data_IF_129832692316
#
_entry.id   IF_129832692316
#
_cell.length_a   1.000
_cell.length_b   1.000
_cell.length_c   1.000
_cell.angle_alpha   90.00
_cell.angle_beta   90.00
_cell.angle_gamma   90.00
#
_symmetry.space_group_name_H-M   'P 1'
#
loop_
_entity.id
_entity.type
_entity.pdbx_description
1 polymer ?
#
# COMPACT_ATOMS: atom_id res chain seq x y z
N UNK A 1 -11.07 -12.75 -33.49
CA UNK A 1 -10.86 -12.16 -34.94
C UNK A 1 -10.16 -12.88 -35.80
N UNK A 2 -10.79 -12.84 -36.80
CA UNK A 2 -10.40 -13.90 -38.32
C UNK A 2 -9.73 -12.49 -39.21
N UNK A 3 -8.68 -12.81 -39.90
CA UNK A 3 -8.33 -12.07 -40.86
C UNK A 3 -8.05 -12.96 -41.77
N UNK A 4 -8.16 -12.24 -43.20
CA UNK A 4 -7.94 -12.67 -44.46
C UNK A 4 -6.54 -12.69 -44.77
N UNK A 5 -6.37 -13.40 -45.60
CA UNK A 5 -4.74 -13.92 -46.39
C UNK A 5 -4.31 -12.20 -47.34
N UNK A 6 -5.27 -11.98 -47.92
CA UNK A 6 -5.37 -11.44 -48.82
C UNK A 6 -4.70 -9.83 -48.11
N UNK A 7 -4.73 -9.38 -47.11
CA UNK A 7 -4.74 -8.33 -46.41
C UNK A 7 -3.55 -7.31 -46.19
N UNK A 8 -3.40 -6.28 -47.18
CA UNK A 8 -2.11 -4.95 -47.22
C UNK A 8 -2.00 -4.58 -46.00
N UNK A 9 -0.86 -5.13 -45.80
CA UNK A 9 -0.27 -4.38 -44.30
C UNK A 9 0.24 -3.34 -43.36
N UNK A 10 -0.23 -2.47 -44.81
CA UNK A 10 -0.35 -1.34 -44.64
C UNK A 10 -2.05 -0.55 -43.87
N UNK A 11 -2.74 -1.74 -44.14
CA UNK A 11 -4.32 -0.79 -44.11
C UNK A 11 -4.16 -1.24 -42.39
N UNK A 12 -5.21 -0.36 -41.79
CA UNK A 12 -5.84 -0.76 -40.39
C UNK A 12 -5.77 -2.27 -39.73
N UNK A 13 -6.17 -3.08 -40.77
CA UNK A 13 -6.18 -4.60 -40.68
C UNK A 13 -5.17 -5.49 -41.02
N UNK A 14 -4.77 -4.70 -41.79
CA UNK A 14 -3.35 -5.66 -42.22
C UNK A 14 -2.03 -5.08 -40.46
N UNK A 15 -2.48 -4.12 -39.62
CA UNK A 15 -1.16 -3.77 -38.96
C UNK A 15 -2.41 -4.78 -37.89
N UNK A 16 -3.43 -4.74 -37.55
CA UNK A 16 -4.09 -5.62 -36.34
C UNK A 16 -4.16 -7.55 -37.22
N UNK A 17 -3.81 -7.55 -38.10
CA UNK A 17 -3.43 -8.68 -38.21
C UNK A 17 -2.06 -9.40 -37.98
N UNK A 18 -0.84 -8.03 -38.05
CA UNK A 18 0.91 -8.23 -37.18
C UNK A 18 0.60 -8.41 -36.11
N UNK A 19 -0.04 -7.36 -35.05
CA UNK A 19 -0.26 -7.44 -33.91
C UNK A 19 -0.79 -8.81 -33.29
N UNK A 20 -1.93 -9.02 -34.27
CA UNK A 20 -2.14 -10.86 -33.54
C UNK A 20 -1.38 -11.79 -33.66
N UNK A 21 -0.24 -11.57 -34.81
CA UNK A 21 0.79 -12.65 -35.34
C UNK A 21 2.08 -12.30 -34.92
N UNK A 22 2.39 -10.85 -33.90
CA UNK A 22 3.83 -10.66 -33.73
C UNK A 22 4.53 -9.83 -34.55
N UNK A 23 4.36 -9.69 -35.57
CA UNK A 23 4.94 -9.19 -36.39
C UNK A 23 5.08 -7.18 -36.14
N UNK A 24 3.79 -6.44 -35.75
CA UNK A 24 3.51 -5.24 -35.48
C UNK A 24 3.50 -5.27 -34.15
N UNK A 25 3.74 -3.96 -33.14
CA UNK A 25 3.29 -3.58 -32.01
C UNK A 25 1.71 -2.83 -31.95
N UNK A 26 1.76 -2.67 -30.98
CA UNK A 26 0.77 -1.75 -30.55
C UNK A 26 1.12 -0.01 -30.37
N UNK A 27 2.98 0.08 -30.67
CA UNK A 27 3.03 1.49 -30.53
C UNK A 27 3.13 1.42 -31.50
N UNK A 28 3.50 0.91 -32.85
CA UNK A 28 3.55 1.18 -34.42
C UNK A 28 2.36 1.42 -34.57
N UNK A 29 1.24 0.98 -34.16
CA UNK A 29 -0.43 0.77 -34.50
C UNK A 29 -0.45 2.27 -34.36
N UNK A 30 -0.38 2.60 -33.06
CA UNK A 30 -0.73 4.05 -32.46
C UNK A 30 -0.28 4.91 -33.06
N UNK A 31 1.22 5.28 -33.47
CA UNK A 31 1.84 5.82 -34.36
C UNK A 31 1.74 6.52 -35.46
N UNK A 32 1.06 5.15 -36.49
CA UNK A 32 0.31 5.06 -38.02
C UNK A 32 -1.27 5.75 -37.71
N UNK A 33 -1.92 5.24 -36.70
CA UNK A 33 -3.14 5.96 -36.14
C UNK A 33 -3.15 7.63 -36.21
N UNK A 34 -2.18 7.93 -35.31
CA UNK A 34 -1.33 9.56 -35.02
C UNK A 34 -1.86 10.02 -36.57
N UNK A 35 -0.82 9.28 -37.42
CA UNK A 35 -0.41 10.11 -38.70
C UNK A 35 -1.51 10.24 -39.66
N UNK A 36 -2.59 8.92 -39.79
CA UNK A 36 -3.87 9.87 -40.41
C UNK A 36 -4.75 10.35 -39.51
N UNK A 37 -4.62 11.08 -38.42
CA UNK A 37 -5.00 12.28 -37.71
C UNK A 37 -4.33 13.52 -37.49
N UNK A 38 -3.27 13.40 -38.49
CA UNK A 38 -2.63 14.77 -38.95
C UNK A 38 -1.46 14.75 -37.61
N UNK A 39 -1.16 14.07 -36.35
CA UNK A 39 -0.39 14.06 -34.91
C UNK A 39 0.81 13.64 -35.40
N UNK A 40 2.01 14.65 -34.94
CA UNK A 40 3.03 14.02 -34.85
C UNK A 40 3.31 12.92 -33.59
N UNK A 41 4.10 11.89 -34.16
CA UNK A 41 4.14 10.15 -32.86
C UNK A 41 5.36 9.92 -32.98
N UNK A 42 6.10 9.26 -32.03
CA UNK A 42 7.29 8.90 -32.19
C UNK A 42 6.83 7.70 -31.21
N UNK A 43 8.11 6.21 -31.87
CA UNK A 43 7.95 5.38 -30.98
C UNK A 43 9.32 5.63 -30.31
N UNK A 44 9.49 5.22 -28.93
CA UNK A 44 10.59 5.62 -28.10
C UNK A 44 10.90 4.14 -27.76
N UNK A 45 12.50 3.92 -27.82
CA UNK A 45 13.16 2.65 -26.77
C UNK A 45 13.75 2.90 -25.74
N UNK A 46 13.39 1.87 -24.45
CA UNK A 46 14.13 2.59 -23.17
C UNK A 46 13.89 1.22 -22.47
N UNK A 47 14.50 1.26 -20.92
CA UNK A 47 13.93 0.85 -20.24
C UNK A 47 12.70 0.57 -19.24
N UNK A 48 11.80 -0.22 -18.87
CA UNK A 48 10.92 -0.12 -17.91
C UNK A 48 10.86 -1.23 -16.35
N UNK A 49 10.58 -0.50 -15.36
CA UNK A 49 10.17 -1.33 -14.26
C UNK A 49 9.10 -2.22 -14.66
N UNK A 50 8.73 -2.89 -15.50
CA UNK A 50 7.71 -4.14 -16.11
C UNK A 50 7.54 -4.95 -15.26
N UNK A 51 6.64 -5.72 -15.52
CA UNK A 51 6.23 -7.25 -14.85
C UNK A 51 7.61 -7.97 -14.35
N UNK A 52 7.80 -8.30 -13.60
CA UNK A 52 9.05 -9.18 -12.41
C UNK A 52 10.32 -8.34 -11.95
N UNK A 53 10.61 -6.63 -12.54
CA UNK A 53 10.97 -6.10 -11.84
C UNK A 53 10.97 -5.72 -10.48
N UNK A 54 12.14 -5.95 -9.65
CA UNK A 54 12.61 -5.55 -8.26
C UNK A 54 13.32 -4.40 -8.13
N UNK A 55 12.80 -3.70 -6.95
CA UNK A 55 13.52 -2.68 -6.33
C UNK A 55 15.13 -2.74 -6.14
N UNK A 56 16.05 -1.98 -6.57
CA UNK A 56 17.67 -2.24 -6.71
C UNK A 56 17.87 -3.36 -7.72
N UNK A 57 16.95 -3.67 -8.89
CA UNK A 57 17.37 -4.40 -9.95
C UNK A 57 18.21 -3.38 -11.03
N UNK A 58 19.70 -4.04 -11.07
CA UNK A 58 20.06 -2.96 -12.42
C UNK A 58 19.52 -3.19 -13.75
N UNK A 59 19.36 -2.54 -14.70
CA UNK A 59 19.48 -2.49 -16.47
C UNK A 59 20.45 -2.68 -16.97
N UNK A 60 20.93 -3.73 -16.77
CA UNK A 60 22.72 -4.06 -17.50
C UNK A 60 21.96 -5.14 -18.98
N UNK A 61 21.21 -5.52 -18.92
CA UNK A 61 21.02 -6.82 -20.06
C UNK A 61 19.41 -5.97 -20.80
N UNK A 62 19.10 -6.89 -21.88
CA UNK A 62 17.71 -6.89 -22.71
C UNK A 62 16.47 -6.94 -21.97
N UNK A 63 16.57 -7.46 -20.90
CA UNK A 63 15.14 -8.27 -19.82
C UNK A 63 14.25 -7.27 -19.79
N UNK A 64 14.59 -6.09 -19.52
CA UNK A 64 13.34 -5.02 -19.30
C UNK A 64 13.33 -3.50 -20.63
N UNK A 65 14.03 -4.66 -21.69
CA UNK A 65 13.74 -3.37 -22.99
C UNK A 65 11.89 -3.61 -23.24
N UNK A 66 11.85 -1.90 -23.35
CA UNK A 66 10.15 -1.96 -23.45
C UNK A 66 10.57 -0.78 -24.88
N UNK A 67 9.42 -0.39 -25.07
CA UNK A 67 9.09 0.33 -26.52
C UNK A 67 7.45 1.65 -25.72
N UNK A 68 7.22 3.10 -25.75
CA UNK A 68 6.35 3.55 -25.49
C UNK A 68 6.16 4.84 -27.01
N UNK A 69 4.68 5.20 -26.70
CA UNK A 69 4.88 6.48 -28.31
C UNK A 69 5.08 7.79 -26.52
N UNK A 70 5.38 8.89 -27.83
CA UNK A 70 4.87 10.19 -27.40
C UNK A 70 4.44 10.54 -28.75
N UNK A 71 3.25 11.16 -28.69
CA UNK A 71 2.78 12.02 -29.50
C UNK A 71 2.67 13.82 -29.06
N UNK A 72 2.46 14.69 -30.32
CA UNK A 72 2.73 15.88 -30.40
C UNK A 72 1.44 16.56 -30.15
N UNK A 73 0.76 17.22 -28.75
CA UNK A 73 -0.65 17.81 -28.87
C UNK A 73 -0.59 18.97 -27.94
N UNK A 74 -0.95 19.91 -28.46
CA UNK A 74 -1.68 21.12 -27.51
C UNK A 74 -0.17 21.86 -27.44
N UNK A 75 0.99 21.50 -28.02
CA UNK A 75 1.60 22.19 -28.35
C UNK A 75 2.88 21.79 -27.15
N UNK A 76 2.85 20.43 -26.84
CA UNK A 76 3.93 19.78 -25.73
C UNK A 76 3.81 18.05 -26.90
N UNK A 77 4.97 17.57 -26.67
CA UNK A 77 4.97 16.14 -26.48
C UNK A 77 4.47 15.42 -25.04
N UNK A 78 4.43 14.55 -25.30
CA UNK A 78 3.27 13.66 -24.40
C UNK A 78 3.02 12.56 -24.32
N UNK A 79 3.49 11.61 -23.22
CA UNK A 79 3.63 10.06 -23.78
C UNK A 79 2.40 9.58 -23.70
N UNK A 80 2.50 8.23 -24.13
CA UNK A 80 1.76 7.26 -24.31
C UNK A 80 1.75 5.81 -24.46
N UNK A 81 0.99 5.47 -23.74
CA UNK A 81 1.78 3.39 -23.02
C UNK A 81 0.74 2.69 -23.31
N UNK A 82 0.16 2.23 -24.77
CA UNK A 82 -1.28 1.71 -24.94
C UNK A 82 -1.36 0.39 -24.57
N UNK A 83 -0.02 -0.39 -24.02
CA UNK A 83 -0.16 -1.83 -23.08
C UNK A 83 -0.29 -1.87 -21.86
N UNK A 84 -0.06 -0.40 -21.06
CA UNK A 84 0.10 -0.48 -19.82
C UNK A 84 -1.46 0.52 -19.62
N UNK A 85 -2.19 1.21 -20.00
CA UNK A 85 -2.97 1.82 -20.68
C UNK A 85 -4.63 0.67 -20.71
N UNK A 86 -4.04 0.26 -21.72
CA UNK A 86 -5.02 -1.15 -22.26
C UNK A 86 -5.23 -1.99 -20.93
N UNK A 87 -4.16 -2.16 -19.67
CA UNK A 87 -4.38 -3.28 -18.73
C UNK A 87 -5.16 -4.19 -19.02
N UNK A 88 -4.34 -5.27 -19.28
CA UNK A 88 -4.77 -6.89 -19.11
C UNK A 88 -4.90 -7.55 -17.10
N UNK A 89 -5.43 -7.15 -17.00
CA UNK A 89 -5.05 -8.25 -15.52
C UNK A 89 -5.05 -9.98 -16.05
N UNK A 90 -4.42 -10.24 -16.20
CA UNK A 90 -3.98 -11.49 -15.70
C UNK A 90 -3.55 -11.67 -14.38
N UNK A 91 -4.10 -12.51 -14.26
CA UNK A 91 -4.16 -12.71 -12.10
C UNK A 91 -2.73 -13.13 -11.82
N UNK A 92 -2.03 -12.97 -11.07
CA UNK A 92 -0.71 -12.89 -11.10
C UNK A 92 0.17 -14.47 -10.32
N UNK A 93 -1.23 -15.08 -10.48
CA UNK A 93 -1.05 -16.92 -10.14
C UNK A 93 -0.81 -17.97 -11.26
N UNK A 94 -1.22 -17.04 -12.23
CA UNK A 94 -1.21 -17.93 -13.53
C UNK A 94 -0.09 -17.20 -14.68
N UNK A 95 1.25 -17.61 -14.60
CA UNK A 95 2.65 -17.84 -15.29
C UNK A 95 1.72 -19.05 -16.06
N UNK A 96 1.39 -18.62 -16.91
CA UNK A 96 1.08 -19.98 -18.11
C UNK A 96 2.15 -20.96 -18.31
N UNK A 97 2.10 -22.06 -17.46
CA UNK A 97 2.93 -23.26 -17.76
C UNK A 97 2.46 -23.64 -19.09
N UNK A 98 4.34 -23.80 -19.84
CA UNK A 98 4.04 -24.52 -21.29
C UNK A 98 3.33 -25.62 -21.29
N UNK A 99 2.19 -25.40 -21.98
CA UNK A 99 1.43 -26.78 -22.21
C UNK A 99 0.35 -27.31 -21.60
N UNK A 100 -0.25 -26.16 -20.67
CA UNK A 100 -1.55 -25.61 -20.28
C UNK A 100 -2.42 -25.88 -21.43
N UNK A 101 -3.22 -26.62 -22.16
CA UNK A 101 -4.47 -25.98 -23.38
C UNK A 101 -5.82 -26.29 -22.35
N UNK A 102 -5.81 -25.26 -21.80
CA UNK A 102 -7.88 -25.32 -21.21
C UNK A 102 -8.07 -24.43 -19.47
N UNK A 103 -8.18 -23.25 -20.38
CA UNK A 103 -9.26 -22.22 -19.80
C UNK A 103 -9.08 -20.97 -19.88
N UNK A 104 -10.49 -20.24 -20.50
CA UNK A 104 -10.35 -18.86 -21.22
C UNK A 104 -9.99 -17.69 -20.15
N UNK A 105 -8.58 -17.76 -20.52
CA UNK A 105 -8.41 -16.33 -19.83
C UNK A 105 -8.99 -15.26 -19.50
N UNK A 106 -9.69 -15.31 -18.87
CA UNK A 106 -10.74 -14.69 -18.40
C UNK A 106 -9.83 -13.05 -18.54
N UNK A 107 -9.73 -12.43 -19.38
CA UNK A 107 -8.93 -10.99 -20.16
C UNK A 107 -9.85 -10.17 -19.40
N UNK A 108 -9.71 -9.30 -17.95
CA UNK A 108 -10.06 -8.43 -17.88
C UNK A 108 -9.59 -6.59 -18.28
N UNK A 109 -10.14 -6.42 -18.75
CA UNK A 109 -9.78 -4.66 -19.39
C UNK A 109 -10.11 -4.47 -18.41
N UNK A 110 -9.20 -3.16 -17.86
CA UNK A 110 -9.34 -1.90 -16.64
C UNK A 110 -9.21 -1.12 -17.75
N UNK A 111 -9.22 0.01 -18.23
CA UNK A 111 -8.54 0.90 -19.13
C UNK A 111 -7.68 2.24 -17.45
N UNK A 112 -6.63 2.13 -17.56
CA UNK A 112 -5.81 2.99 -16.67
C UNK A 112 -5.28 4.01 -17.73
N UNK A 113 -6.09 5.24 -17.04
CA UNK A 113 -5.75 6.52 -17.64
C UNK A 113 -4.14 6.86 -17.62
N UNK A 114 -3.76 6.63 -15.84
CA UNK A 114 -2.27 7.41 -15.94
C UNK A 114 -1.27 7.47 -17.35
N UNK A 115 -1.28 6.14 -17.86
CA UNK A 115 -0.69 6.01 -19.04
C UNK A 115 -1.38 6.66 -20.63
N UNK A 116 -2.27 7.84 -20.47
CA UNK A 116 -2.24 8.24 -21.40
C UNK A 116 -1.91 10.28 -21.25
N UNK A 117 -1.30 10.59 -22.09
CA UNK A 117 -0.84 11.88 -21.76
C UNK A 117 0.11 12.60 -20.79
N UNK A 118 0.57 11.04 -19.91
CA UNK A 118 1.15 10.91 -18.00
C UNK A 118 1.93 12.26 -18.11
N UNK A 119 2.19 12.95 -17.42
CA UNK A 119 3.09 14.05 -16.90
C UNK A 119 4.61 13.20 -17.17
N UNK A 120 5.63 13.85 -17.70
CA UNK A 120 7.32 13.30 -17.59
C UNK A 120 8.22 13.49 -16.27
N UNK A 121 7.64 14.13 -14.95
CA UNK A 121 7.89 13.74 -13.68
C UNK A 121 7.03 12.52 -13.14
N UNK A 122 6.12 12.03 -13.77
CA UNK A 122 5.58 10.57 -13.47
C UNK A 122 6.18 9.69 -14.09
N UNK A 123 5.59 9.99 -15.32
CA UNK A 123 6.58 8.53 -16.51
C UNK A 123 7.67 8.25 -15.77
N UNK A 124 8.95 8.94 -15.59
CA UNK A 124 10.10 8.70 -15.47
C UNK A 124 10.16 7.60 -14.25
N UNK A 125 9.27 7.39 -13.15
CA UNK A 125 9.72 6.48 -12.10
C UNK A 125 9.18 5.15 -12.94
N UNK A 126 8.91 4.69 -13.90
CA UNK A 126 8.90 3.41 -14.65
C UNK A 126 8.83 3.03 -15.93
N UNK A 127 9.33 4.52 -17.03
CA UNK A 127 9.77 4.31 -17.79
C UNK A 127 11.17 5.26 -18.41
N UNK A 128 12.40 4.71 -18.88
CA UNK A 128 13.39 5.56 -18.96
C UNK A 128 13.95 5.24 -20.64
N UNK A 129 14.25 6.46 -21.16
CA UNK A 129 14.31 6.23 -22.77
C UNK A 129 15.34 6.47 -22.57
N UNK A 130 16.12 5.47 -23.91
CA UNK A 130 17.71 5.24 -24.37
C UNK A 130 17.94 6.76 -24.78
N UNK A 131 17.35 7.84 -25.36
CA UNK A 131 17.66 9.24 -25.99
C UNK A 131 17.13 10.42 -24.67
N UNK A 132 18.48 10.80 -23.68
CA UNK A 132 18.31 11.58 -23.33
C UNK A 132 17.20 12.69 -23.09
N UNK A 133 17.03 13.23 -24.56
CA UNK A 133 15.99 14.17 -24.79
C UNK A 133 14.45 13.46 -24.81
N UNK A 134 14.54 12.33 -24.54
CA UNK A 134 12.73 11.71 -24.91
C UNK A 134 12.47 11.29 -23.61
N UNK A 135 13.31 12.42 -22.41
CA UNK A 135 12.85 12.04 -20.57
C UNK A 135 11.79 13.30 -20.94
N UNK A 136 11.76 14.10 -21.57
CA UNK A 136 10.93 15.55 -21.71
C UNK A 136 10.84 15.99 -20.37
N UNK A 137 12.00 15.73 -19.65
CA UNK A 137 12.45 16.70 -17.88
C UNK A 137 12.92 17.88 -18.26
N UNK A 138 12.79 18.84 -17.62
CA UNK A 138 13.75 19.87 -17.47
C UNK A 138 15.08 19.89 -17.02
N UNK A 139 15.07 18.67 -16.06
CA UNK A 139 16.87 17.99 -16.09
C UNK A 139 16.54 16.56 -15.80
N UNK A 140 17.54 16.45 -16.97
CA UNK A 140 17.03 14.95 -17.58
C UNK A 140 18.16 13.98 -16.19
N UNK A 141 18.10 13.28 -16.10
CA UNK A 141 18.19 11.86 -14.85
C UNK A 141 19.30 11.06 -16.00
N UNK A 142 19.84 10.58 -15.09
CA UNK A 142 21.30 9.36 -15.44
C UNK A 142 20.43 7.83 -15.37
N UNK A 143 20.86 7.04 -15.93
CA UNK A 143 20.25 5.54 -15.95
C UNK A 143 20.46 4.92 -14.59
N UNK A 144 21.47 5.75 -13.79
CA UNK A 144 21.84 5.01 -12.18
C UNK A 144 21.05 5.99 -11.36
N UNK A 145 20.49 7.00 -11.84
CA UNK A 145 19.64 7.92 -10.96
C UNK A 145 17.83 7.37 -10.89
N UNK A 146 18.09 6.53 -12.40
CA UNK A 146 15.78 6.12 -12.77
C UNK A 146 16.23 4.79 -11.92
N UNK A 147 17.69 3.90 -11.58
CA UNK A 147 17.60 2.77 -10.84
C UNK A 147 17.29 2.85 -9.25
N UNK A 148 17.73 3.91 -9.01
CA UNK A 148 17.96 4.47 -7.49
C UNK A 148 15.71 5.29 -7.05
N UNK A 149 15.56 5.06 -8.01
CA UNK A 149 14.24 6.07 -8.16
C UNK A 149 13.29 4.92 -7.20
N UNK A 150 12.54 5.14 -6.37
CA UNK A 150 11.73 4.29 -5.76
C UNK A 150 10.69 3.75 -6.96
N UNK A 151 10.56 2.31 -6.38
CA UNK A 151 8.95 1.32 -7.23
C UNK A 151 7.80 1.79 -7.00
N UNK A 152 6.92 2.87 -8.25
CA UNK A 152 5.64 3.37 -8.07
C UNK A 152 5.12 2.73 -8.88
N UNK A 153 3.97 2.84 -9.04
CA UNK A 153 2.52 2.73 -10.10
C UNK A 153 1.53 3.88 -9.94
N UNK A 154 0.92 3.51 -11.16
CA UNK A 154 -0.15 4.14 -11.71
C UNK A 154 -1.00 4.93 -10.51
N UNK A 155 -1.82 3.64 -9.37
CA UNK A 155 -1.94 4.29 -8.32
C UNK A 155 -1.35 5.33 -7.33
N UNK A 156 -0.27 4.71 -7.24
CA UNK A 156 1.09 6.21 -6.40
C UNK A 156 0.47 7.40 -6.77
N UNK A 157 0.26 7.77 -7.77
CA UNK A 157 0.08 9.09 -8.73
C UNK A 157 -1.67 9.74 -8.59
N UNK A 158 -2.29 8.77 -8.88
CA UNK A 158 -3.60 8.12 -8.55
C UNK A 158 -4.25 8.73 -7.63
N UNK A 159 -3.52 8.32 -6.34
CA UNK A 159 -4.08 8.81 -4.91
C UNK A 159 -3.09 9.96 -4.73
N UNK A 160 -2.39 10.35 -5.55
CA UNK A 160 -1.97 12.10 -5.01
C UNK A 160 -0.85 11.75 -4.02
N UNK A 161 -0.15 10.30 -3.82
CA UNK A 161 0.76 10.46 -2.52
C UNK A 161 2.12 10.51 -3.42
N UNK A 162 3.20 11.05 -2.60
CA UNK A 162 4.21 11.35 -2.91
C UNK A 162 5.23 11.36 -1.80
N UNK A 163 6.87 11.19 -1.82
CA UNK A 163 7.42 10.91 -1.03
C UNK A 163 8.02 12.39 -0.23
N UNK A 164 8.04 12.91 1.43
CA UNK A 164 7.93 13.92 1.59
C UNK A 164 9.80 14.39 1.86
N UNK A 165 10.03 13.00 2.06
CA UNK A 165 11.83 12.57 1.90
C UNK A 165 12.38 12.44 0.68
N UNK A 166 13.40 13.58 0.76
CA UNK A 166 14.04 14.04 -1.16
C UNK A 166 14.91 12.73 -1.09
N UNK A 167 15.64 12.02 0.28
CA UNK A 167 16.62 10.35 0.27
C UNK A 167 15.69 9.60 -0.15
N UNK A 168 14.09 9.63 -0.03
CA UNK A 168 13.55 7.76 -0.47
C UNK A 168 13.79 7.24 -1.91
N UNK A 169 14.99 6.42 -1.76
CA UNK A 169 15.41 5.44 -2.38
C UNK A 169 14.39 4.40 -2.66
N UNK A 170 14.56 3.51 -3.87
CA UNK A 170 14.18 2.10 -4.34
C UNK A 170 14.88 1.09 -3.34
N UNK A 171 16.22 1.62 -3.07
CA UNK A 171 16.65 0.59 -1.97
C UNK A 171 17.29 1.43 -0.64
N UNK A 172 16.66 0.94 0.29
CA UNK A 172 16.57 1.73 1.37
C UNK A 172 17.58 0.66 2.61
N UNK A 173 18.46 1.30 3.42
CA UNK A 173 19.16 1.09 4.18
C UNK A 173 19.02 0.43 5.70
N UNK A 174 19.01 0.23 6.57
CA UNK A 174 19.20 0.10 8.25
C UNK A 174 19.70 0.99 8.87
N UNK A 175 19.76 1.45 9.38
CA UNK A 175 20.42 2.81 10.42
C UNK A 175 21.19 2.05 11.35
N UNK A 176 21.66 2.23 12.46
CA UNK A 176 22.54 1.99 13.65
C UNK A 176 21.39 0.78 14.32
N UNK A 177 20.73 1.24 14.30
CA UNK A 177 19.28 0.25 15.10
C UNK A 177 18.60 -0.76 14.76
N UNK A 178 19.12 -1.24 13.28
CA UNK A 178 18.69 -1.96 12.26
C UNK A 178 16.86 -1.90 11.64
N UNK A 179 16.76 -0.75 11.84
CA UNK A 179 15.74 -0.02 11.54
C UNK A 179 15.94 0.81 10.10
N UNK A 180 15.47 0.99 8.97
CA UNK A 180 14.57 1.41 8.14
C UNK A 180 13.19 2.36 8.05
N UNK A 181 13.15 3.00 7.69
CA UNK A 181 11.64 3.94 7.53
C UNK A 181 11.46 4.64 6.68
N UNK A 182 10.30 4.19 5.54
CA UNK A 182 9.54 5.00 4.32
C UNK A 182 8.77 5.37 4.71
N UNK A 183 8.82 6.88 4.22
CA UNK A 183 7.20 7.33 4.83
C UNK A 183 6.83 8.35 3.14
N UNK A 184 5.79 7.92 3.34
CA UNK A 184 4.59 7.76 2.32
C UNK A 184 3.49 9.98 2.71
N UNK A 185 3.45 10.41 1.59
CA UNK A 185 2.81 11.29 1.91
C UNK A 185 1.59 11.33 1.15
N UNK A 186 -0.09 11.56 1.72
CA UNK A 186 -1.03 11.40 1.45
C UNK A 186 -1.65 12.91 1.20
N UNK A 187 -2.86 13.23 0.30
CA UNK A 187 -3.62 14.46 0.07
C UNK A 187 -4.22 14.93 1.01
N UNK A 188 -4.79 15.59 1.76
CA UNK A 188 -5.30 16.24 3.00
C UNK A 188 -6.72 15.42 2.34
N UNK A 189 -7.28 16.17 1.55
CA UNK A 189 -8.76 15.24 1.35
C UNK A 189 -9.14 13.64 1.22
N UNK A 190 -7.90 12.63 1.26
CA UNK A 190 -7.61 11.53 0.68
C UNK A 190 -7.65 10.90 2.58
N UNK A 191 -7.18 11.59 3.10
CA UNK A 191 -6.75 11.12 4.66
C UNK A 191 -7.97 10.30 5.57
N UNK A 192 -9.07 10.37 5.37
CA UNK A 192 -10.32 9.64 5.61
C UNK A 192 -10.35 8.46 5.29
N UNK A 193 -10.51 8.57 3.39
CA UNK A 193 -10.97 7.13 3.56
C UNK A 193 -9.33 6.49 2.92
N UNK A 194 -8.38 6.96 2.69
CA UNK A 194 -7.08 6.11 2.56
C UNK A 194 -6.61 5.30 3.08
N UNK A 195 -6.79 3.97 3.30
CA UNK A 195 -6.00 2.80 3.92
C UNK A 195 -5.22 2.19 3.28
N UNK A 196 -3.87 1.68 4.52
CA UNK A 196 -3.03 1.09 3.81
C UNK A 196 -2.78 -0.35 4.50
N UNK A 197 -2.45 -0.88 3.56
CA UNK A 197 -1.59 -2.39 4.07
C UNK A 197 -0.25 -2.81 3.40
N UNK A 198 0.40 -3.67 4.00
CA UNK A 198 1.74 -3.81 3.73
C UNK A 198 2.40 -5.47 4.15
N UNK A 199 3.41 -6.13 2.90
CA UNK A 199 4.02 -7.11 3.63
C UNK A 199 5.18 -7.06 3.44
N UNK A 200 5.75 -7.53 3.94
CA UNK A 200 6.82 -7.81 4.36
C UNK A 200 7.71 -9.31 3.90
N UNK A 201 8.71 -9.44 3.42
CA UNK A 201 9.44 -11.00 2.23
C UNK A 201 10.65 -10.72 2.46
N UNK A 202 11.29 -12.01 2.59
CA UNK A 202 12.97 -11.98 1.98
C UNK A 202 12.82 -11.41 0.37
N UNK A 203 13.97 -11.32 0.06
CA UNK A 203 13.83 -10.06 -1.21
C UNK A 203 14.03 -10.64 -2.28
N UNK A 204 15.00 -12.33 -2.14
CA UNK A 204 15.41 -13.65 -3.14
C UNK A 204 14.29 -14.82 -3.03
N UNK A 205 13.20 -14.46 -2.22
CA UNK A 205 12.16 -15.56 -1.72
C UNK A 205 10.67 -14.83 -1.58
N UNK A 206 10.39 -16.08 -1.31
CA UNK A 206 8.25 -15.45 -1.27
C UNK A 206 8.31 -16.27 0.45
N UNK A 207 9.08 -16.17 1.44
CA UNK A 207 9.13 -16.16 2.77
C UNK A 207 8.87 -14.85 3.13
N UNK A 208 7.71 -15.26 4.10
CA UNK A 208 6.79 -14.07 5.19
C UNK A 208 7.59 -14.33 6.34
N UNK A 209 8.08 -15.61 6.77
CA UNK A 209 8.03 -15.75 7.75
C UNK A 209 9.44 -15.80 7.93
N UNK A 210 10.25 -16.37 9.02
CA UNK A 210 11.78 -15.97 10.00
C UNK A 210 11.37 -16.88 11.15
N UNK A 211 12.06 -17.83 11.19
CA UNK A 211 12.05 -18.96 12.35
C UNK A 211 10.40 -18.82 12.90
N UNK A 212 9.93 -19.18 12.11
CA UNK A 212 8.45 -19.43 12.88
C UNK A 212 7.78 -18.38 12.94
N UNK A 213 8.24 -16.98 13.03
CA UNK A 213 8.01 -15.63 13.50
C UNK A 213 7.75 -14.79 11.71
N UNK A 214 6.28 -14.42 11.98
CA UNK A 214 6.05 -13.26 10.63
C UNK A 214 6.43 -12.57 10.79
N UNK A 215 7.18 -11.87 9.62
CA UNK A 215 7.77 -10.66 9.27
C UNK A 215 6.88 -9.60 9.16
N UNK A 216 5.57 -9.55 8.99
CA UNK A 216 4.47 -8.72 9.50
C UNK A 216 5.37 -8.25 10.75
N UNK A 217 5.24 -8.32 11.76
CA UNK A 217 5.53 -8.57 13.25
C UNK A 217 6.53 -7.55 13.29
N UNK A 218 7.91 -7.14 12.51
CA UNK A 218 8.80 -6.25 12.13
C UNK A 218 8.61 -4.95 11.65
N UNK A 219 7.64 -5.13 11.49
CA UNK A 219 7.28 -3.49 10.72
C UNK A 219 5.96 -3.02 11.82
N UNK A 220 6.47 -1.60 12.41
CA UNK A 220 5.45 -0.29 12.45
C UNK A 220 4.79 0.41 11.32
N UNK A 221 3.50 0.29 11.21
CA UNK A 221 2.53 0.97 10.34
C UNK A 221 2.39 2.04 11.13
N UNK A 222 2.40 3.27 11.15
CA UNK A 222 1.70 4.42 11.84
C UNK A 222 1.23 5.24 10.81
N UNK A 223 0.14 6.35 11.18
CA UNK A 223 0.09 7.46 10.53
C UNK A 223 0.07 8.80 11.48
N UNK A 224 0.68 9.65 11.00
CA UNK A 224 0.41 10.78 11.89
C UNK A 224 0.77 11.93 10.75
N UNK A 225 -0.97 12.98 11.18
CA UNK A 225 -0.78 13.80 10.42
C UNK A 225 -1.10 13.36 8.60
N UNK A 226 -0.50 13.92 7.45
CA UNK A 226 -0.64 13.52 6.24
C UNK A 226 0.20 12.36 6.28
N UNK A 227 1.04 11.74 6.95
CA UNK A 227 2.10 11.17 6.33
C UNK A 227 1.90 9.50 6.89
N UNK A 228 1.93 8.37 6.33
CA UNK A 228 2.00 7.09 6.72
C UNK A 228 3.51 6.56 6.97
N UNK A 229 3.73 6.09 7.91
CA UNK A 229 5.01 5.65 8.42
C UNK A 229 5.65 3.51 8.06
N UNK A 230 5.98 3.15 7.36
CA UNK A 230 6.73 2.20 7.66
C UNK A 230 7.64 1.59 8.05
N UNK A 231 8.26 1.54 9.32
CA UNK A 231 9.14 1.35 10.16
C UNK A 231 9.60 0.05 10.23
N UNK A 232 10.47 -0.89 9.56
CA UNK A 232 11.04 -1.86 9.05
C UNK A 232 11.77 -1.97 10.39
N UNK A 233 12.07 -3.19 11.03
CA UNK A 233 12.65 -3.09 11.75
C UNK A 233 13.64 -4.50 11.79
N UNK A 234 14.75 -4.62 10.95
CA UNK A 234 15.23 -6.56 10.27
C UNK A 234 15.59 -6.86 11.32
N UNK A 235 14.81 -8.23 10.95
CA UNK A 235 14.73 -9.72 12.21
C UNK A 235 16.26 -10.34 12.42
N UNK A 236 17.09 -9.73 10.51
CA UNK A 236 18.11 -10.44 10.51
C UNK A 236 19.11 -9.49 9.55
N UNK A 237 20.25 -9.43 9.25
CA UNK A 237 20.98 -8.88 8.65
C UNK A 237 20.80 -10.13 7.27
N UNK A 238 19.90 -9.23 6.10
CA UNK A 238 19.14 -10.12 5.30
C UNK A 238 18.81 -9.01 4.52
N UNK A 239 18.20 -8.70 2.84
CA UNK A 239 17.39 -8.45 2.10
C UNK A 239 16.66 -8.53 1.92
N UNK A 240 15.28 -7.76 2.29
CA UNK A 240 13.83 -7.86 2.22
C UNK A 240 13.16 -7.14 0.97
N UNK A 241 12.18 -7.23 0.63
CA UNK A 241 11.26 -6.76 -0.04
C UNK A 241 9.75 -6.21 0.83
N UNK A 242 9.86 -4.66 0.84
CA UNK A 242 8.50 -4.32 1.38
C UNK A 242 7.84 -3.68 0.32
N UNK A 243 6.62 -4.32 0.09
CA UNK A 243 5.30 -3.82 -0.92
C UNK A 243 4.14 -3.28 -0.08
N UNK A 244 4.12 -2.08 -0.68
CA UNK A 244 2.74 -1.57 0.28
C UNK A 244 1.92 -1.53 -0.80
N UNK A 245 0.50 -1.42 -0.34
CA UNK A 245 -0.63 -1.25 -0.81
C UNK A 245 -1.40 -0.43 -0.20
N UNK A 246 -2.45 0.27 -0.83
CA UNK A 246 -3.31 1.39 -0.61
C UNK A 246 -4.78 1.05 -1.25
N UNK A 247 -5.97 0.96 -0.68
CA UNK A 247 -6.88 1.56 -0.88
C UNK A 247 -7.94 2.90 -0.66
N UNK A 248 -8.83 3.29 -1.12
CA UNK A 248 -9.92 4.29 -1.59
C UNK A 248 -10.78 3.80 -0.45
N UNK A 249 -11.35 3.73 1.11
CA UNK A 249 -12.46 3.44 1.55
C UNK A 249 -12.81 3.96 2.41
N UNK A 250 -14.19 4.77 2.10
CA UNK A 250 -14.70 5.99 3.29
C UNK A 250 -15.29 4.73 4.59
N UNK A 251 -14.99 5.70 6.00
CA UNK A 251 -15.45 4.80 6.87
C UNK A 251 -16.51 3.73 6.70
N UNK A 252 -17.50 3.96 6.46
CA UNK A 252 -18.90 3.43 5.67
C UNK A 252 -18.30 2.35 5.57
N UNK A 253 -17.85 2.48 4.76
CA UNK A 253 -17.83 1.00 3.65
C UNK A 253 -16.58 0.18 4.43
N UNK A 254 -15.85 0.65 5.33
CA UNK A 254 -14.62 0.14 6.37
C UNK A 254 -15.56 -0.95 7.26
N UNK A 255 -16.43 -0.31 7.81
CA UNK A 255 -17.22 -0.36 9.18
C UNK A 255 -18.85 -2.15 8.29
N UNK A 256 -18.59 -2.32 7.07
CA UNK A 256 -19.74 -3.37 6.80
C UNK A 256 -18.73 -4.53 6.90
N UNK A 257 -17.39 -4.53 7.13
CA UNK A 257 -16.69 -5.44 6.96
C UNK A 257 -16.56 -6.61 5.64
N UNK A 258 -17.00 -5.95 4.50
CA UNK A 258 -16.37 -6.27 3.04
C UNK A 258 -15.63 -6.22 2.86
N UNK A 259 -14.81 -7.59 1.99
CA UNK A 259 -13.13 -7.71 1.60
C UNK A 259 -12.98 -6.80 0.98
N UNK A 260 -11.63 -5.57 1.40
CA UNK A 260 -11.28 -4.96 0.99
C UNK A 260 -10.53 -5.14 -0.13
N UNK A 261 -10.34 -4.31 -1.48
CA UNK A 261 -8.97 -4.99 -2.48
C UNK A 261 -7.90 -3.81 -1.92
N UNK A 262 -6.87 -4.67 -2.21
CA UNK A 262 -5.94 -3.55 -1.79
C UNK A 262 -5.15 -3.67 -3.29
N UNK A 263 -4.53 -2.98 -3.69
CA UNK A 263 -3.37 -2.83 -4.56
C UNK A 263 -2.08 -2.20 -4.54
N UNK A 264 -1.64 -2.93 -4.93
CA UNK A 264 0.50 -2.48 -4.99
C UNK A 264 0.32 -0.73 -5.04
N UNK A 265 1.12 0.11 -4.64
CA UNK A 265 1.12 1.34 -4.71
C UNK A 265 2.76 1.85 -4.76
N UNK A 266 3.91 1.12 -4.29
CA UNK A 266 5.04 0.93 -4.21
C UNK A 266 5.61 -0.06 -3.62
N UNK A 267 7.18 -0.35 -3.52
CA UNK A 267 7.84 -1.74 -3.25
C UNK A 267 9.40 -0.54 -2.96
N UNK A 268 10.04 -1.41 -1.80
CA UNK A 268 11.43 -0.74 -1.53
C UNK A 268 12.22 -2.14 -1.23
N UNK A 269 13.18 -2.22 -1.47
CA UNK A 269 14.27 -3.17 -1.00
C UNK A 269 14.94 -2.47 0.29
N UNK A 270 14.55 -3.59 1.49
CA UNK A 270 15.07 -2.65 2.55
C UNK A 270 16.15 -4.06 3.03
N UNK A 271 17.66 -3.23 3.16
CA UNK A 271 19.05 -3.77 3.49
C UNK A 271 19.72 -3.84 4.97
N UNK A 272 19.76 -4.67 5.62
CA UNK A 272 20.33 -4.83 6.53
C UNK A 272 21.76 -5.51 6.25
N UNK A 273 22.67 -4.39 6.78
CA UNK A 273 23.89 -5.50 6.35
C UNK A 273 24.89 -5.96 7.38
N UNK A 274 24.43 -5.52 8.80
CA UNK A 274 24.55 -6.05 10.02
C UNK A 274 23.70 -5.87 11.10
N UNK A 275 23.47 -6.62 12.23
CA UNK A 275 22.53 -6.41 13.39
C UNK A 275 23.89 -6.36 14.73
N UNK A 276 23.48 -5.10 15.42
CA UNK A 276 24.49 -5.66 16.58
C UNK A 276 23.32 -5.76 18.01
N UNK A 277 21.85 -5.98 17.26
CA UNK A 277 21.16 -5.83 18.65
C UNK A 277 19.84 -7.32 18.21
N UNK A 278 19.98 -8.22 19.23
CA UNK A 278 18.69 -8.89 19.04
C UNK A 278 17.44 -8.37 18.74
N UNK A 279 17.18 -8.54 17.45
CA UNK A 279 15.25 -7.80 17.27
C UNK A 279 14.16 -8.68 17.72
N UNK A 280 13.56 -8.00 18.71
CA UNK A 280 12.37 -8.51 18.66
C UNK A 280 10.91 -8.34 17.89
N UNK A 281 10.12 -9.34 17.42
CA UNK A 281 8.93 -9.10 17.33
C UNK A 281 8.00 -8.34 18.15
N UNK A 282 7.57 -7.25 17.27
CA UNK A 282 6.18 -6.73 17.96
C UNK A 282 5.69 -7.45 18.46
N UNK A 283 4.12 -7.12 19.68
CA UNK A 283 3.14 -7.92 20.06
C UNK A 283 2.40 -8.62 19.33
N UNK A 284 1.75 -9.47 18.98
CA UNK A 284 1.02 -9.94 18.59
C UNK A 284 -0.41 -9.29 18.37
N UNK A 285 -0.76 -8.21 17.91
CA UNK A 285 -1.92 -7.64 18.03
C UNK A 285 -2.77 -7.51 16.40
N UNK A 286 -3.93 -7.08 16.40
CA UNK A 286 -4.54 -7.32 15.38
C UNK A 286 -3.80 -6.77 14.26
N UNK A 287 -3.92 -6.92 13.06
CA UNK A 287 -3.22 -5.91 11.69
C UNK A 287 -3.94 -4.77 11.73
N UNK A 288 -3.24 -4.22 10.75
CA UNK A 288 -3.47 -2.49 10.72
C UNK A 288 -2.17 -1.48 11.36
N UNK A 289 -2.48 -0.44 11.32
CA UNK A 289 -1.95 0.26 11.53
C UNK A 289 -1.97 0.78 13.34
N UNK A 290 -0.61 1.44 13.91
CA UNK A 290 -0.74 1.52 15.36
C UNK A 290 -0.71 3.09 15.68
N UNK A 291 -1.56 3.39 16.74
CA UNK A 291 -1.92 4.55 17.33
C UNK A 291 -3.39 4.83 16.82
N UNK A 292 -3.87 5.93 17.72
CA UNK A 292 -5.46 6.34 17.70
C UNK A 292 -5.85 6.80 16.45
N UNK A 293 -4.89 7.13 15.42
CA UNK A 293 -5.76 7.68 13.84
C UNK A 293 -6.84 6.98 13.58
N UNK A 294 -6.94 5.88 13.36
CA UNK A 294 -7.96 4.73 12.88
C UNK A 294 -9.33 5.15 13.89
N UNK A 295 -8.79 4.48 15.04
CA UNK A 295 -10.26 5.13 16.12
C UNK A 295 -11.08 6.48 15.48
N UNK A 296 -10.10 7.66 15.91
CA UNK A 296 -10.84 8.64 15.43
C UNK A 296 -10.84 8.83 13.83
N UNK A 297 -10.73 8.18 12.83
CA UNK A 297 -11.02 8.16 11.76
C UNK A 297 -12.79 7.48 11.36
N UNK A 298 -12.56 6.19 12.37
CA UNK A 298 -13.73 5.47 11.98
C UNK A 298 -14.26 5.37 13.29
N UNK A 299 -14.49 5.70 14.17
CA UNK A 299 -15.45 5.59 15.40
C UNK A 299 -14.94 6.98 15.91
N UNK A 300 -14.57 8.31 15.46
CA UNK A 300 -14.70 9.28 16.53
C UNK A 300 -13.70 9.29 17.95
N UNK A 301 -13.27 8.12 18.31
CA UNK A 301 -12.38 7.99 19.62
C UNK A 301 -11.37 9.43 18.92
N UNK A 302 -11.19 10.55 20.12
CA UNK A 302 -10.23 10.89 19.93
C UNK A 302 -9.58 10.86 21.31
N UNK A 303 -8.25 10.97 21.00
CA UNK A 303 -7.25 10.51 21.88
C UNK A 303 -7.09 11.83 23.19
N UNK A 304 -7.21 11.19 24.52
CA UNK A 304 -7.15 12.86 24.89
C UNK A 304 -5.51 12.79 25.84
N UNK A 305 -5.46 11.32 26.50
CA UNK A 305 -4.05 11.58 26.80
C UNK A 305 -2.64 11.06 26.07
N UNK A 306 -2.93 9.97 25.35
CA UNK A 306 -1.44 9.44 24.23
C UNK A 306 -2.20 9.72 22.59
N UNK A 307 -1.65 10.59 21.85
CA UNK A 307 -1.52 10.56 20.41
C UNK A 307 -0.89 10.12 19.82
N UNK A 308 0.71 9.52 19.74
CA UNK A 308 1.18 8.91 19.40
C UNK A 308 1.20 6.90 20.34
N UNK A 309 1.47 6.46 18.50
CA UNK A 309 0.98 4.83 18.75
C UNK A 309 2.46 3.87 19.59
N UNK A 310 3.34 5.12 20.14
CA UNK A 310 4.47 4.22 20.87
C UNK A 310 4.21 5.05 22.79
N UNK A 311 3.82 4.15 23.45
CA UNK A 311 3.54 4.82 25.00
C UNK A 311 4.56 4.94 25.45
N UNK A 312 6.17 5.35 26.47
CA UNK A 312 6.44 4.77 27.77
C UNK A 312 5.27 4.45 28.88
N UNK A 313 5.69 3.75 29.90
CA UNK A 313 4.74 3.43 31.15
C UNK A 313 5.37 3.09 32.23
N UNK A 314 5.20 3.52 33.43
CA UNK A 314 5.67 2.81 34.44
C UNK A 314 4.32 1.90 34.85
N UNK A 315 4.25 1.32 36.19
CA UNK A 315 3.57 -0.28 36.62
C UNK A 315 2.26 0.05 35.95
N UNK A 316 1.47 1.06 35.91
CA UNK A 316 -0.04 1.68 35.63
C UNK A 316 0.04 2.80 34.54
N UNK A 317 -1.49 2.54 33.96
CA UNK A 317 -1.27 3.54 33.25
C UNK A 317 -2.80 3.86 32.44
N UNK A 318 -3.07 4.83 32.53
CA UNK A 318 -4.74 5.08 31.86
C UNK A 318 -4.96 5.66 30.61
N UNK A 319 -5.42 5.61 29.74
CA UNK A 319 -5.41 5.63 28.66
C UNK A 319 -7.16 6.27 28.21
N UNK A 320 -7.11 7.59 27.80
CA UNK A 320 -8.44 8.54 27.80
C UNK A 320 -8.86 8.46 26.67
N UNK A 321 -10.28 8.66 25.91
CA UNK A 321 -10.48 8.59 25.04
C UNK A 321 -11.82 9.75 24.73
N UNK A 322 -12.03 11.04 24.35
CA UNK A 322 -13.67 11.79 24.04
C UNK A 322 -14.21 10.73 22.57
N UNK A 323 -15.16 10.43 23.21
CA UNK A 323 -16.21 10.07 22.03
C UNK A 323 -17.03 10.79 21.59
N UNK A 324 -16.83 11.28 19.96
CA UNK A 324 -17.05 12.48 19.34
C UNK A 324 -18.61 11.67 18.59
N UNK A 325 -19.38 10.67 19.10
CA UNK A 325 -20.30 9.91 18.56
C UNK A 325 -20.87 9.03 19.56
N UNK A 326 -21.50 8.72 19.59
CA UNK A 326 -21.90 7.26 20.44
C UNK A 326 -21.63 6.56 19.99
N UNK A 327 -20.79 5.40 20.94
CA UNK A 327 -20.46 4.05 20.78
C UNK A 327 -20.78 3.38 22.26
N UNK A 328 -20.49 1.70 21.86
CA UNK A 328 -20.94 0.96 22.80
C UNK A 328 -20.29 -0.50 22.49
N UNK A 329 -20.01 -1.59 23.43
CA UNK A 329 -19.23 -2.46 24.00
C UNK A 329 -17.85 -2.24 23.27
N UNK A 330 -16.87 -1.50 24.46
CA UNK A 330 -15.68 -1.36 24.43
C UNK A 330 -15.30 -3.11 24.93
N UNK A 331 -14.06 -3.53 24.07
CA UNK A 331 -13.24 -4.55 24.18
C UNK A 331 -11.99 -3.99 24.33
N UNK A 332 -11.24 -4.97 25.48
CA UNK A 332 -9.54 -4.40 25.07
C UNK A 332 -8.83 -5.83 25.22
N UNK A 333 -7.81 -5.83 24.59
CA UNK A 333 -6.65 -7.08 24.98
C UNK A 333 -5.47 -6.44 24.91
N UNK A 334 -4.69 -7.31 25.61
CA UNK A 334 -3.17 -7.02 26.21
C UNK A 334 -2.12 -8.04 26.14
N UNK A 335 -0.77 -7.99 24.79
CA UNK A 335 -0.58 -8.40 24.13
C UNK A 335 1.29 -8.58 25.20
N UNK A 336 1.51 -9.58 24.88
CA UNK A 336 3.15 -9.43 25.06
C UNK A 336 3.68 -10.98 25.30
N UNK A 337 4.51 -11.06 24.03
CA UNK A 337 5.53 -11.91 23.75
C UNK A 337 5.69 -12.71 24.54
N UNK A 338 5.60 -14.18 24.76
CA UNK A 338 5.79 -15.85 25.09
C UNK A 338 5.12 -15.33 26.91
N UNK A 339 3.93 -14.70 26.67
CA UNK A 339 3.08 -14.33 28.01
C UNK A 339 1.65 -15.05 27.61
N UNK A 340 1.08 -15.54 28.92
CA UNK A 340 -0.48 -15.63 28.56
C UNK A 340 -1.77 -14.53 28.51
N UNK A 341 -2.05 -14.66 27.42
CA UNK A 341 -3.21 -13.58 26.98
C UNK A 341 -4.26 -13.76 28.18
N UNK A 342 -4.68 -14.55 28.23
CA UNK A 342 -5.76 -14.87 29.33
C UNK A 342 -5.44 -13.90 30.74
N UNK A 343 -4.45 -14.38 31.24
CA UNK A 343 -3.79 -13.57 32.68
C UNK A 343 -3.63 -11.70 32.17
N UNK A 344 -3.18 -11.71 30.98
CA UNK A 344 -2.84 -10.18 30.64
C UNK A 344 -4.57 -9.44 30.58
N UNK A 345 -5.21 -9.93 30.40
CA UNK A 345 -6.66 -9.68 29.91
C UNK A 345 -6.98 -9.05 31.18
N UNK A 346 -6.87 -9.78 31.99
CA UNK A 346 -7.23 -9.34 33.36
C UNK A 346 -6.65 -7.97 34.61
N UNK A 347 -5.54 -7.72 33.11
CA UNK A 347 -4.72 -6.08 34.03
C UNK A 347 -5.36 -5.33 33.34
N UNK A 348 -5.89 -5.41 32.56
CA UNK A 348 -6.86 -4.23 31.78
C UNK A 348 -8.86 -4.04 32.38
N UNK A 349 -9.16 -2.96 32.58
CA UNK A 349 -10.05 -2.46 32.74
C UNK A 349 -10.55 -1.14 32.37
N UNK A 350 -11.58 -0.99 31.82
CA UNK A 350 -12.35 -0.03 31.33
C UNK A 350 -13.78 0.62 31.96
N UNK A 351 -13.57 2.24 31.65
CA UNK A 351 -15.02 2.63 32.65
C UNK A 351 -15.19 3.51 31.47
N UNK A 352 -16.59 4.07 31.33
CA UNK A 352 -16.99 5.25 30.59
C UNK A 352 -17.36 6.31 31.43
N UNK A 353 -16.79 7.61 31.84
CA UNK A 353 -16.64 8.68 32.41
C UNK A 353 -17.22 9.48 31.72
N UNK A 354 -18.34 10.01 32.26
CA UNK A 354 -19.59 12.18 31.73
C UNK A 354 -20.11 11.72 30.43
N UNK A 355 -20.46 10.19 30.25
CA UNK A 355 -21.34 9.76 28.91
C UNK A 355 -20.47 9.98 28.24
N UNK A 356 -19.19 10.38 27.57
CA UNK A 356 -18.33 10.90 26.27
C UNK A 356 -16.91 10.71 26.72
N UNK A 357 -16.74 10.27 27.88
CA UNK A 357 -14.81 9.86 27.94
C UNK A 357 -14.56 8.06 28.26
N UNK A 358 -13.88 7.57 27.47
CA UNK A 358 -13.70 6.33 27.64
C UNK A 358 -11.86 6.54 28.44
N UNK A 359 -12.20 5.64 29.14
CA UNK A 359 -11.11 5.17 29.77
C UNK A 359 -10.80 4.09 30.43
N UNK A 360 -9.02 3.55 30.04
CA UNK A 360 -8.69 2.28 30.32
C UNK A 360 -7.50 2.52 30.84
N UNK A 361 -7.58 1.51 32.22
CA UNK A 361 -6.60 0.82 33.26
C UNK A 361 -5.96 0.12 32.71
N UNK A 362 -4.25 0.24 32.70
CA UNK A 362 -3.70 -0.88 32.47
C UNK A 362 -2.54 -1.28 33.93
N UNK A 363 -2.39 -2.27 33.97
CA UNK A 363 -1.66 -2.82 34.83
C UNK A 363 -0.51 -3.69 35.07
N UNK A 364 0.52 -3.46 34.19
CA UNK A 364 1.40 -3.93 34.18
C UNK A 364 2.00 -5.35 35.07
N UNK A 365 1.81 -6.31 35.09
CA UNK A 365 2.38 -7.28 35.70
C UNK A 365 4.12 -7.46 36.03
N UNK A 366 4.78 -7.29 35.03
CA UNK A 366 6.52 -6.89 35.06
C UNK A 366 6.70 -5.82 33.85
N UNK A 367 7.78 -5.90 34.04
CA UNK A 367 8.57 -4.69 32.65
C UNK A 367 8.87 -5.54 31.50
N UNK A 368 8.24 -4.65 30.49
CA UNK A 368 8.98 -5.17 28.83
C UNK A 368 7.40 -4.59 28.14
N UNK A 369 7.97 -4.90 26.59
CA UNK A 369 6.72 -4.42 25.62
C UNK A 369 5.37 -4.92 25.24
N UNK A 370 4.63 -4.12 25.23
CA UNK A 370 2.66 -4.54 25.47
C UNK A 370 2.33 -3.98 24.31
N UNK A 371 1.65 -4.92 23.79
CA UNK A 371 0.97 -4.43 22.62
C UNK A 371 -0.43 -4.15 22.77
N UNK A 372 -1.55 -3.15 23.11
CA UNK A 372 -2.47 -2.89 23.43
C UNK A 372 -3.71 -2.50 22.29
N UNK A 373 -4.76 -3.76 22.23
CA UNK A 373 -5.58 -3.62 21.15
C UNK A 373 -6.94 -2.88 21.74
N UNK A 374 -7.74 -1.92 21.22
CA UNK A 374 -8.83 -1.73 21.63
C UNK A 374 -9.89 -2.07 20.48
N UNK A 375 -11.14 -2.20 20.51
CA UNK A 375 -12.28 -2.70 19.54
C UNK A 375 -13.72 -2.16 20.06
N UNK A 376 -14.82 -1.90 19.38
CA UNK A 376 -15.63 -0.68 19.63
C UNK A 376 -16.40 -1.45 18.34
N UNK A 377 -18.12 -0.85 18.99
CA UNK A 377 -19.14 -0.82 17.67
C UNK A 377 -19.75 0.69 17.64
N UNK A 378 -19.94 1.18 16.49
CA UNK A 378 -21.18 2.12 16.77
C UNK A 378 -22.52 1.77 17.20
N UNK A 379 -23.64 2.65 17.73
CA UNK A 379 -24.82 1.94 18.15
C UNK A 379 -25.44 2.46 17.51
N UNK A 380 -26.30 1.14 17.02
CA UNK A 380 -27.49 0.69 15.62
C UNK A 380 -28.55 1.95 15.95
N UNK A 381 -28.92 2.36 14.69
CA UNK A 381 -29.70 4.02 14.51
C UNK A 381 -30.91 3.59 15.01
N UNK A 382 -31.57 1.90 15.00
CA UNK A 382 -32.84 1.56 15.96
C UNK A 382 -33.11 1.88 16.87
N UNK A 383 -31.69 2.15 18.03
CA UNK A 383 -31.84 2.28 19.32
C UNK A 383 -31.69 3.66 19.79
N UNK A 384 -31.53 4.51 18.73
CA UNK A 384 -32.28 6.30 18.90
C UNK A 384 -33.58 6.72 19.31
N UNK A 385 -34.63 5.90 18.32
CA UNK A 385 -36.31 6.14 18.11
C UNK A 385 -36.95 4.66 19.35
N UNK A 386 -36.93 5.45 20.70
CA UNK A 386 -38.19 4.04 21.26
C UNK A 386 -39.68 4.77 20.79
N UNK A 387 -39.93 4.02 19.68
CA UNK A 387 -41.14 3.76 18.98
C UNK A 387 -41.46 2.44 19.05
N UNK A 388 -42.76 2.51 19.87
CA UNK A 388 -42.73 0.94 20.14
C UNK A 388 -44.18 0.63 19.63
N UNK A 389 -43.64 -0.18 17.84
CA UNK A 389 -44.51 -0.88 17.08
C UNK A 389 -44.03 -0.88 15.39
N UNK A 390 -43.06 -2.16 15.76
CA UNK A 390 -43.00 -2.43 14.43
C UNK A 390 -42.17 -3.84 14.99
N UNK A 391 -42.52 -4.79 14.06
CA UNK A 391 -42.10 -6.21 14.59
C UNK A 391 -41.50 -6.39 13.28
N UNK A 392 -40.24 -7.30 12.98
CA UNK A 392 -39.83 -7.52 11.75
C UNK A 392 -38.94 -6.77 10.76
N UNK A 393 -37.34 -6.46 11.48
CA UNK A 393 -36.52 -6.00 10.99
C UNK A 393 -35.31 -6.83 11.74
N UNK A 394 -34.66 -7.72 11.92
CA UNK A 394 -33.76 -8.14 12.94
C UNK A 394 -32.45 -6.81 12.76
N UNK A 395 -32.47 -5.97 13.69
CA UNK A 395 -31.35 -5.14 14.32
C UNK A 395 -30.40 -5.64 13.86
N UNK A 396 -29.36 -5.62 12.81
CA UNK A 396 -28.51 -5.91 12.48
C UNK A 396 -27.38 -4.79 13.44
N UNK A 397 -26.89 -5.50 14.70
CA UNK A 397 -25.69 -4.58 15.41
C UNK A 397 -24.63 -4.94 14.26
N UNK A 398 -23.84 -3.36 14.84
CA UNK A 398 -23.16 -3.00 13.83
C UNK A 398 -21.49 -3.85 14.44
N UNK A 399 -20.77 -4.63 13.37
CA UNK A 399 -19.48 -5.10 13.51
C UNK A 399 -18.61 -4.38 14.73
N UNK A 400 -18.16 -5.70 15.74
CA UNK A 400 -17.39 -5.56 16.70
C UNK A 400 -16.21 -4.96 15.59
N UNK A 401 -15.20 -3.88 16.01
CA UNK A 401 -14.37 -3.73 15.06
C UNK A 401 -12.83 -3.38 15.94
N UNK A 402 -11.85 -3.69 15.12
CA UNK A 402 -10.98 -3.24 15.90
C UNK A 402 -10.45 -1.81 15.43
N UNK A 403 -10.10 -0.52 16.39
CA UNK A 403 -10.46 0.32 15.98
C UNK A 403 -8.61 1.28 16.52
N UNK A 404 -8.60 0.88 17.34
CA UNK A 404 -7.01 0.89 17.94
C UNK A 404 -6.15 0.12 18.26
N UNK A 405 -4.59 0.61 18.31
CA UNK A 405 -4.00 -0.66 18.89
C UNK A 405 -2.56 0.50 19.07
N UNK A 406 -1.89 0.19 20.76
CA UNK A 406 -0.65 1.03 21.04
C UNK A 406 0.54 -0.05 21.23
N UNK A 407 1.51 0.43 20.48
CA UNK A 407 2.71 0.02 21.21
C UNK A 407 3.62 0.45 22.96
N UNK A 408 3.38 -0.51 24.08
CA UNK A 408 3.22 0.53 25.23
C UNK A 408 4.73 -0.36 25.88
N UNK A 409 6.08 0.78 26.08
CA UNK A 409 7.18 -0.09 26.93
C UNK A 409 7.31 0.26 28.07
N UNK A 410 6.81 -1.07 29.40
CA UNK A 410 6.67 -0.73 30.71
C UNK A 410 7.80 -0.82 30.93
N UNK A 411 8.48 0.14 32.12
CA UNK A 411 9.25 -0.31 32.51
C UNK A 411 9.67 0.75 34.40
N UNK A 412 10.20 0.50 34.95
CA UNK A 412 10.17 0.92 36.78
C UNK A 412 10.65 2.14 36.67
N UNK A 413 11.20 2.98 35.75
CA UNK A 413 12.06 3.76 35.33
C UNK A 413 11.39 5.07 35.06
N UNK A 414 10.38 4.44 34.35
CA UNK A 414 9.39 5.38 33.60
C UNK A 414 8.05 5.82 34.66
#
# INVERSE_FOLDING_TARGET
MSFDDNITGDTPMGLLRGIKHGTESYHVLFKRLCSYAGLHCVVIKGYSKSAGYQPGVKFEDNRFRNSWNAVYVAGAWRFVQCNWGARHLVNAKEVPKVGAKGKSDSLRYEYDDHYFLTDPREFIYEFFPLQPEWQLLKTSISLRDFEELPFVRSLFFRYGLYFPDTNTKAVMYTDQTGAATVRIAMPVNMQSSLIFHYNLKLYDGDGDMLDGVSLKRFVMQSVVGNIVSFRVHAPAAAEFLLDVFANSVTPREYLTGEPMKFKSVCKFKIVCTELYTVMVPLPDCASGEWGPTKATRLFGLIPITHPEALIFAGKEMEIQFRMSKPLTDFMSTLHKNGADEKKLNKCVTHRILDQDIVSFIINFPEEGQYGFDVYTREISPDHRAGSPGSKSASGRKCLLTHCCKYLINSSKRN
#
